data_IF_477265998532
#
_entry.id   IF_477265998532
#
_cell.length_a   1.000
_cell.length_b   1.000
_cell.length_c   1.000
_cell.angle_alpha   90.00
_cell.angle_beta   90.00
_cell.angle_gamma   90.00
#
_symmetry.space_group_name_H-M   'P 1'
#
loop_
_entity.id
_entity.type
_entity.pdbx_description
1 polymer ?
#
# COMPACT_ATOMS: atom_id res chain seq x y z
N UNK A 1 21.81 2.48 3.55
CA UNK A 1 20.83 1.17 3.69
C UNK A 1 18.95 2.10 3.18
N UNK A 2 18.39 1.20 2.30
CA UNK A 2 17.21 1.59 2.00
C UNK A 2 16.57 1.70 3.19
N UNK A 3 15.37 2.77 3.54
CA UNK A 3 14.38 2.84 4.19
C UNK A 3 13.12 2.76 3.77
N UNK A 4 12.00 1.68 3.70
CA UNK A 4 11.20 1.97 3.70
C UNK A 4 10.11 3.18 4.01
N UNK A 5 9.99 4.05 3.62
CA UNK A 5 8.90 4.95 4.00
C UNK A 5 7.21 5.08 3.71
N UNK A 6 6.53 5.50 4.92
CA UNK A 6 5.29 5.58 4.88
C UNK A 6 4.52 6.34 3.66
N UNK A 7 4.15 5.84 2.09
CA UNK A 7 4.00 7.17 1.82
C UNK A 7 2.78 7.45 1.57
N UNK A 8 2.08 8.01 3.23
CA UNK A 8 0.85 8.38 3.21
C UNK A 8 1.28 9.25 4.62
N UNK A 9 2.49 9.05 4.34
CA UNK A 9 3.26 10.47 6.03
C UNK A 9 3.71 11.62 5.29
N UNK A 10 3.64 12.35 6.32
CA UNK A 10 3.25 14.15 6.11
C UNK A 10 4.72 14.76 5.91
N UNK A 11 6.11 15.23 5.04
CA UNK A 11 4.84 16.71 4.19
C UNK A 11 4.53 16.36 2.97
N UNK A 12 4.56 15.23 2.47
CA UNK A 12 3.89 15.10 1.04
C UNK A 12 2.48 15.08 1.02
N UNK A 13 2.02 15.00 1.66
CA UNK A 13 0.61 15.24 2.03
C UNK A 13 0.31 16.93 2.03
N UNK A 14 0.67 17.60 2.61
CA UNK A 14 -0.06 18.81 3.55
C UNK A 14 0.23 19.82 2.41
N UNK A 15 0.73 19.76 1.35
CA UNK A 15 0.59 20.62 0.13
C UNK A 15 -0.28 20.11 -1.05
N UNK A 16 -0.81 18.77 -1.39
CA UNK A 16 -1.45 18.28 -2.37
C UNK A 16 -2.54 17.64 -2.31
N UNK A 17 -3.17 17.29 -1.14
CA UNK A 17 -4.01 16.32 -0.69
C UNK A 17 -5.41 17.31 0.31
N UNK A 18 -6.24 18.02 -0.24
CA UNK A 18 -7.65 18.33 -0.14
C UNK A 18 -8.75 17.55 -0.20
N UNK A 19 -8.05 16.65 -1.50
CA UNK A 19 -8.98 15.86 -2.24
C UNK A 19 -9.16 14.32 -1.41
N UNK A 20 -8.53 14.02 -0.68
CA UNK A 20 -9.10 12.72 -0.44
C UNK A 20 -9.79 12.78 1.02
N UNK A 21 -10.88 11.96 1.56
CA UNK A 21 -10.77 11.45 2.67
C UNK A 21 -10.38 11.11 4.01
N UNK A 22 -10.26 12.07 4.90
CA UNK A 22 -9.21 11.49 5.79
C UNK A 22 -9.17 10.36 6.94
N UNK A 23 -10.30 9.61 6.38
CA UNK A 23 -10.80 8.43 7.01
C UNK A 23 -9.73 7.33 6.13
N UNK A 24 -9.95 7.66 4.68
CA UNK A 24 -9.34 6.62 3.73
C UNK A 24 -7.25 6.50 3.68
N UNK A 25 -6.82 8.35 4.23
CA UNK A 25 -6.02 8.43 4.40
C UNK A 25 -5.49 7.77 5.25
N UNK A 26 -6.27 7.80 6.60
CA UNK A 26 -5.78 7.09 7.85
C UNK A 26 -5.65 5.50 7.90
N UNK A 27 -6.74 5.33 6.75
CA UNK A 27 -6.66 3.53 6.75
C UNK A 27 -5.11 3.27 6.11
N UNK A 28 -5.30 3.73 4.77
CA UNK A 28 -4.22 3.49 3.97
C UNK A 28 -2.48 3.73 4.99
N UNK A 29 -2.36 4.56 5.62
CA UNK A 29 -1.05 4.95 6.29
C UNK A 29 -0.82 3.75 7.93
N UNK A 30 -1.46 3.53 8.25
CA UNK A 30 -1.85 2.85 8.99
C UNK A 30 -1.52 0.85 8.38
N UNK A 31 -2.28 0.61 7.24
CA UNK A 31 -1.59 -0.29 6.56
C UNK A 31 -0.35 -0.36 6.29
N UNK A 32 0.71 0.39 5.45
CA UNK A 32 1.79 1.14 4.82
C UNK A 32 1.88 1.13 6.06
N UNK A 33 2.48 1.49 7.70
CA UNK A 33 2.86 0.98 8.60
C UNK A 33 3.03 -0.06 8.99
N UNK A 34 1.83 -0.90 8.97
CA UNK A 34 1.76 -2.51 9.05
C UNK A 34 2.51 -3.55 8.64
N UNK A 35 2.63 -3.09 7.71
CA UNK A 35 3.26 -3.67 6.07
C UNK A 35 5.22 -3.89 6.13
N UNK A 36 5.38 -2.65 6.27
CA UNK A 36 6.36 -1.82 6.92
C UNK A 36 7.31 -2.50 8.09
N UNK A 37 6.43 -2.76 9.49
CA UNK A 37 7.06 -3.55 10.41
C UNK A 37 6.88 -4.79 10.26
N UNK A 38 5.84 -5.52 9.16
CA UNK A 38 6.23 -6.81 9.67
C UNK A 38 7.27 -7.69 8.09
N UNK A 39 7.35 -6.45 7.23
CA UNK A 39 8.84 -6.62 6.56
C UNK A 39 9.74 -6.89 7.46
N UNK A 40 9.99 -5.93 8.03
CA UNK A 40 11.36 -5.45 9.03
C UNK A 40 11.63 -6.69 9.94
N UNK A 41 10.44 -7.39 10.33
CA UNK A 41 10.33 -8.45 11.38
C UNK A 41 10.55 -9.74 10.94
N UNK A 42 10.49 -9.48 9.34
CA UNK A 42 10.77 -11.13 8.74
C UNK A 42 9.23 -11.96 8.93
N UNK A 43 8.22 -11.76 9.17
CA UNK A 43 7.04 -12.18 9.70
C UNK A 43 6.32 -12.40 8.22
N UNK A 44 6.63 -13.25 7.31
CA UNK A 44 5.98 -13.69 6.07
C UNK A 44 4.61 -13.86 6.07
N UNK A 45 4.25 -14.74 7.29
CA UNK A 45 2.32 -14.90 7.19
C UNK A 45 1.56 -13.72 7.54
N UNK A 46 2.39 -12.42 8.34
CA UNK A 46 1.69 -11.56 8.79
C UNK A 46 1.70 -10.35 7.70
N UNK A 47 3.36 -10.61 6.86
CA UNK A 47 3.00 -9.50 5.56
C UNK A 47 1.82 -10.16 4.34
N UNK A 48 1.99 -11.46 4.55
CA UNK A 48 0.91 -12.19 3.06
C UNK A 48 -0.04 -11.65 3.51
N UNK A 49 -0.73 -11.65 4.66
CA UNK A 49 -2.19 -11.06 5.49
C UNK A 49 -2.13 -9.78 5.07
N UNK A 50 -1.50 -9.05 5.44
CA UNK A 50 -1.75 -7.53 5.34
C UNK A 50 -1.48 -7.35 3.86
N UNK A 51 -0.66 -7.73 3.25
CA UNK A 51 -0.99 -7.64 1.47
C UNK A 51 -2.09 -8.09 0.84
N UNK A 52 -2.99 -8.76 1.82
CA UNK A 52 -4.41 -9.19 1.15
C UNK A 52 -5.18 -7.90 1.25
N UNK A 53 -5.21 -7.23 2.71
CA UNK A 53 -6.12 -6.42 3.28
C UNK A 53 -5.40 -4.65 2.08
N UNK A 54 -4.51 -4.74 2.08
CA UNK A 54 -3.77 -3.68 0.79
C UNK A 54 -4.86 -3.96 -0.30
N UNK A 55 -4.84 -5.07 -0.68
CA UNK A 55 -5.78 -5.48 -1.87
C UNK A 55 -7.58 -5.20 -1.37
N UNK A 56 -7.26 -5.58 -0.43
CA UNK A 56 -8.93 -5.83 0.27
C UNK A 56 -9.29 -3.85 0.02
N UNK A 57 -8.70 -2.77 0.38
CA UNK A 57 -8.77 -2.01 1.06
C UNK A 57 -9.10 -0.83 -0.15
N UNK A 58 -8.08 -1.27 -1.59
CA UNK A 58 -8.44 -0.70 -2.53
C UNK A 58 -9.67 -1.18 -3.46
N UNK A 59 -10.14 -1.78 -3.73
CA UNK A 59 -11.34 -2.59 -4.52
C UNK A 59 -12.53 -2.43 -3.28
N UNK A 60 -12.59 -1.63 -2.02
CA UNK A 60 -13.90 -1.78 -0.95
C UNK A 60 -13.85 -0.24 -0.70
N UNK A 61 -12.59 0.62 -0.35
CA UNK A 61 -12.90 2.10 -0.75
C UNK A 61 -12.43 2.91 -1.93
N UNK A 62 -12.60 2.53 -3.19
CA UNK A 62 -12.93 2.96 -3.97
C UNK A 62 -13.63 1.77 -5.40
N UNK A 63 -15.05 3.03 -5.55
CA UNK A 63 -15.66 2.82 -6.38
C UNK A 63 -15.03 2.44 -7.66
N UNK A 64 -15.76 1.75 -9.06
CA UNK A 64 -15.32 1.45 -10.62
C UNK A 64 -15.40 2.75 -10.98
N UNK A 65 -16.00 4.28 -10.51
CA UNK A 65 -15.48 5.00 -10.97
C UNK A 65 -14.72 6.14 -10.39
N UNK A 66 -14.04 5.62 -9.56
CA UNK A 66 -12.85 6.22 -8.70
C UNK A 66 -11.52 5.48 -9.51
N UNK A 67 -11.48 4.80 -10.16
CA UNK A 67 -9.99 4.32 -10.92
C UNK A 67 -8.79 4.67 -10.57
N UNK A 68 -8.85 6.53 -11.10
CA UNK A 68 -8.16 7.39 -11.06
C UNK A 68 -7.05 7.52 -9.53
N UNK A 69 -8.15 7.53 -8.02
CA UNK A 69 -8.11 7.33 -7.32
C UNK A 69 -7.37 5.89 -6.75
N UNK A 70 -7.71 5.00 -6.71
CA UNK A 70 -7.52 3.84 -7.01
C UNK A 70 -6.49 3.59 -7.39
N UNK A 71 -5.94 3.83 -8.43
CA UNK A 71 -4.53 3.81 -9.44
C UNK A 71 -3.34 4.61 -8.48
N UNK A 72 -3.81 6.08 -7.65
CA UNK A 72 -2.80 6.89 -7.18
C UNK A 72 -2.65 5.93 -5.87
N UNK A 73 -3.23 5.38 -4.87
CA UNK A 73 -2.88 4.44 -3.59
C UNK A 73 -2.24 3.50 -3.99
N UNK A 74 -2.79 2.77 -5.56
CA UNK A 74 -2.16 1.19 -5.80
C UNK A 74 -0.35 2.08 -5.65
N UNK A 75 -0.56 3.17 -6.48
CA UNK A 75 0.75 3.48 -7.23
C UNK A 75 1.89 3.68 -5.65
N UNK A 76 1.26 4.35 -4.65
CA UNK A 76 1.91 4.79 -3.51
C UNK A 76 2.40 2.99 -3.05
N UNK A 77 1.31 2.71 -2.55
CA UNK A 77 1.62 0.65 -2.22
C UNK A 77 3.00 0.07 -2.93
N UNK A 78 2.96 0.41 -3.84
CA UNK A 78 3.94 -0.65 -4.82
C UNK A 78 5.01 -0.30 -4.65
N UNK A 79 5.33 1.53 -4.49
CA UNK A 79 6.95 2.43 -4.31
C UNK A 79 7.12 1.39 -2.81
N UNK A 80 6.27 1.41 -1.91
CA UNK A 80 6.50 1.18 -0.64
C UNK A 80 6.73 -0.52 -0.65
N UNK A 81 6.27 -1.60 -1.20
CA UNK A 81 6.52 -3.21 -1.04
C UNK A 81 7.80 -3.11 -2.26
N UNK A 82 8.29 -1.94 -3.03
CA UNK A 82 9.53 -2.03 -4.03
C UNK A 82 10.67 -1.81 -3.15
N UNK A 83 10.49 -1.11 -2.23
CA UNK A 83 11.53 -0.34 -0.99
C UNK A 83 11.58 -1.11 -0.12
N UNK A 84 10.52 -2.13 0.37
CA UNK A 84 11.07 -3.56 1.21
C UNK A 84 11.38 -4.14 0.63
N UNK A 85 11.33 -4.70 -0.74
CA UNK A 85 12.01 -5.53 -1.19
C UNK A 85 13.48 -5.08 -1.56
N UNK A 86 13.93 -4.02 -1.35
CA UNK A 86 15.17 -3.54 -1.65
C UNK A 86 16.13 -3.12 -0.24
N UNK A 87 14.95 -3.04 0.77
CA UNK A 87 15.62 -3.56 2.16
C UNK A 87 15.65 -4.52 2.68
N UNK A 88 14.54 -5.23 2.69
CA UNK A 88 14.63 -6.53 3.63
C UNK A 88 14.50 -8.18 2.41
N UNK A 89 15.02 -7.83 1.76
CA UNK A 89 14.96 -8.71 0.57
C UNK A 89 13.71 -9.26 -0.05
N UNK A 90 13.77 -9.83 -1.20
CA UNK A 90 12.69 -9.90 -2.08
C UNK A 90 11.37 -11.38 -1.35
N UNK A 91 9.93 -11.05 -1.06
CA UNK A 91 9.54 -12.23 -0.99
C UNK A 91 8.80 -12.80 -2.18
N UNK A 92 8.70 -14.34 -2.31
CA UNK A 92 7.98 -14.99 -3.26
C UNK A 92 7.08 -14.60 -4.28
N UNK A 93 6.58 -14.36 -5.14
CA UNK A 93 5.74 -14.28 -6.62
C UNK A 93 4.41 -13.81 -6.16
N UNK A 94 4.09 -14.67 -5.63
CA UNK A 94 2.26 -14.60 -4.83
C UNK A 94 1.95 -13.23 -4.07
N UNK A 95 2.92 -12.58 -3.66
CA UNK A 95 2.87 -11.04 -2.84
C UNK A 95 2.17 -9.93 -4.01
N UNK A 96 1.24 -9.40 -3.66
CA UNK A 96 0.67 -7.93 -4.73
C UNK A 96 0.08 -9.13 -6.13
N UNK A 97 -0.67 -9.69 -5.90
CA UNK A 97 -1.18 -9.83 -6.91
C UNK A 97 -2.28 -9.15 -7.13
N UNK A 98 -2.98 -8.56 -6.24
CA UNK A 98 -4.19 -7.15 -6.22
C UNK A 98 -3.74 -6.09 -6.97
N UNK A 99 -2.12 -6.23 -6.66
CA UNK A 99 -1.58 -4.68 -7.65
C UNK A 99 -1.61 -5.26 -9.46
N UNK A 100 -1.88 -5.90 -9.87
CA UNK A 100 -1.70 -6.94 -11.50
C UNK A 100 -3.24 -7.08 -11.58
N UNK A 101 -3.86 -7.38 -10.81
CA UNK A 101 -5.76 -7.98 -11.07
C UNK A 101 -6.27 -6.44 -11.53
N UNK A 102 -6.71 -6.83 -12.76
CA UNK A 102 -7.56 -5.64 -13.41
C UNK A 102 -8.69 -5.85 -13.97
N UNK A 103 -9.33 -7.16 -12.80
CA UNK A 103 -10.48 -7.99 -13.74
C UNK A 103 -11.72 -7.15 -13.17
N UNK A 104 -12.51 -6.15 -12.67
CA UNK A 104 -13.11 -5.46 -12.65
C UNK A 104 -13.45 -3.99 -13.61
N UNK A 105 -12.54 -4.31 -14.69
CA UNK A 105 -12.86 -3.03 -15.71
C UNK A 105 -14.27 -4.06 -16.46
#
# INVERSE_FOLDING_TARGET
MFKPSNPFTLPELAENETMFPPSILKSACVLAAQYIAARESGDAETTSRIDGDIGAFLNEEFDIEQFDERGQFRARFMVMIHDCNAAFGRLDYHHTHWAYDISRV
#
